data_IF_241086422671
#
_entry.id   IF_241086422671
#
_cell.length_a   1.000
_cell.length_b   1.000
_cell.length_c   1.000
_cell.angle_alpha   90.00
_cell.angle_beta   90.00
_cell.angle_gamma   90.00
#
_symmetry.space_group_name_H-M   'P 1'
#
loop_
_entity.id
_entity.type
_entity.pdbx_description
1 polymer ?
#
# COMPACT_ATOMS: atom_id res chain seq x y z
N UNK A 1 -50.48 -14.47 12.80
CA UNK A 1 -49.25 -14.58 11.85
C UNK A 1 -49.56 -13.19 11.04
N UNK A 2 -48.17 -12.43 11.11
CA UNK A 2 -48.57 -11.03 10.49
C UNK A 2 -47.78 -11.00 9.01
N UNK A 3 -48.74 -10.77 8.19
CA UNK A 3 -48.25 -10.62 6.84
C UNK A 3 -47.79 -9.48 6.56
N UNK A 4 -46.36 -9.29 5.71
CA UNK A 4 -45.58 -8.24 5.03
C UNK A 4 -45.79 -7.47 4.05
N UNK A 5 -46.52 -6.56 4.11
CA UNK A 5 -47.37 -6.09 2.51
C UNK A 5 -46.01 -5.94 1.57
N UNK A 6 -45.18 -6.14 0.78
CA UNK A 6 -44.06 -5.12 0.02
C UNK A 6 -44.88 -4.51 -1.12
N UNK A 7 -44.73 -3.27 -0.86
CA UNK A 7 -45.66 -2.35 -1.42
C UNK A 7 -44.50 -1.87 -2.54
N UNK A 8 -43.37 -1.89 -2.96
CA UNK A 8 -42.61 -1.28 -3.82
C UNK A 8 -41.77 -2.57 -4.31
N UNK A 9 -41.86 -3.27 -5.44
CA UNK A 9 -40.72 -4.15 -5.97
C UNK A 9 -40.65 -3.60 -7.38
N UNK A 10 -41.30 -2.86 -7.60
CA UNK A 10 -40.92 -1.79 -8.87
C UNK A 10 -40.64 -0.91 -9.17
N UNK A 11 -39.73 0.07 -8.04
CA UNK A 11 -39.37 1.44 -8.44
C UNK A 11 -38.45 1.99 -9.12
N UNK A 12 -39.02 2.37 -10.44
CA UNK A 12 -38.38 2.73 -11.67
C UNK A 12 -37.13 4.25 -11.44
N UNK A 13 -37.65 4.53 -9.84
CA UNK A 13 -36.59 5.71 -9.67
C UNK A 13 -35.15 5.52 -9.51
N UNK A 14 -34.91 4.73 -9.59
CA UNK A 14 -33.68 4.02 -9.45
C UNK A 14 -33.11 3.65 -10.89
N UNK A 15 -33.25 3.71 -11.76
CA UNK A 15 -33.20 3.54 -13.42
C UNK A 15 -31.95 4.46 -13.30
N UNK A 16 -31.27 4.24 -13.00
CA UNK A 16 -29.59 5.38 -13.22
C UNK A 16 -29.47 5.25 -14.54
N UNK A 17 -29.05 6.40 -15.01
CA UNK A 17 -28.91 6.51 -16.75
C UNK A 17 -28.19 5.28 -17.30
N UNK A 18 -29.12 4.91 -18.50
CA UNK A 18 -28.25 3.88 -18.86
C UNK A 18 -26.78 4.17 -19.52
N UNK A 19 -26.14 3.26 -19.66
CA UNK A 19 -24.47 3.67 -19.75
C UNK A 19 -25.00 4.05 -21.55
N UNK A 20 -24.49 5.30 -21.73
CA UNK A 20 -23.95 5.76 -23.21
C UNK A 20 -22.06 5.97 -22.73
N UNK A 21 -21.46 5.00 -23.61
CA UNK A 21 -19.58 4.92 -23.38
C UNK A 21 -19.22 6.29 -23.75
N UNK A 22 -19.66 7.65 -22.55
CA UNK A 22 -18.99 9.00 -22.89
C UNK A 22 -17.70 8.75 -22.11
N UNK A 23 -16.77 8.49 -22.96
CA UNK A 23 -15.21 9.02 -22.57
C UNK A 23 -14.84 10.23 -21.91
N UNK A 24 -15.84 11.03 -21.09
CA UNK A 24 -15.18 12.18 -20.71
C UNK A 24 -14.87 11.46 -19.33
N UNK A 25 -12.93 11.33 -19.55
CA UNK A 25 -12.89 11.19 -18.31
C UNK A 25 -12.99 12.62 -17.47
N UNK A 26 -13.50 12.27 -16.44
CA UNK A 26 -13.78 13.30 -15.05
C UNK A 26 -12.88 14.76 -15.05
N UNK A 27 -12.92 15.79 -15.63
CA UNK A 27 -12.34 17.16 -15.27
C UNK A 27 -11.51 17.03 -14.31
N UNK A 28 -11.97 16.36 -13.25
CA UNK A 28 -11.38 16.04 -11.76
C UNK A 28 -10.33 15.50 -11.86
N UNK A 29 -10.24 14.58 -12.61
CA UNK A 29 -9.29 13.20 -12.77
C UNK A 29 -8.00 13.84 -13.63
N UNK A 30 -8.11 15.00 -14.61
CA UNK A 30 -7.31 15.59 -15.14
C UNK A 30 -6.52 16.63 -14.23
N UNK A 31 -7.37 17.33 -13.46
CA UNK A 31 -6.88 18.59 -12.48
C UNK A 31 -6.10 17.63 -11.06
N UNK A 32 -6.31 16.44 -11.34
CA UNK A 32 -5.75 15.95 -9.95
C UNK A 32 -4.33 14.95 -10.59
N UNK A 33 -4.25 14.99 -11.43
CA UNK A 33 -3.15 14.38 -12.95
C UNK A 33 -2.26 15.89 -12.50
N UNK A 34 -2.18 16.89 -13.08
CA UNK A 34 -1.46 17.93 -13.05
C UNK A 34 -1.58 18.28 -11.79
N UNK A 35 -1.70 18.60 -11.13
CA UNK A 35 -1.44 18.96 -9.35
C UNK A 35 -1.07 18.05 -8.20
N UNK A 36 -0.50 16.95 -8.97
CA UNK A 36 0.10 15.87 -8.09
C UNK A 36 1.20 15.82 -7.55
N UNK A 37 1.42 16.87 -8.18
CA UNK A 37 3.16 16.93 -7.68
C UNK A 37 3.19 18.17 -6.50
N UNK A 38 4.43 18.34 -5.77
CA UNK A 38 4.55 18.82 -4.77
C UNK A 38 4.96 20.53 -4.84
N UNK A 39 5.20 20.61 -6.44
CA UNK A 39 5.21 22.38 -7.08
C UNK A 39 3.58 22.37 -8.20
N UNK A 40 3.30 23.38 -8.25
CA UNK A 40 2.41 23.66 -9.28
C UNK A 40 3.29 23.91 -10.76
N UNK A 41 2.51 23.94 -11.75
CA UNK A 41 2.96 23.77 -12.97
C UNK A 41 3.61 24.81 -12.93
N UNK A 42 4.61 25.21 -14.06
CA UNK A 42 5.58 26.51 -14.53
C UNK A 42 4.56 27.64 -14.44
N UNK A 43 3.54 27.20 -15.46
CA UNK A 43 2.74 28.27 -15.97
C UNK A 43 2.35 29.32 -15.10
N UNK A 44 1.94 28.82 -13.79
CA UNK A 44 1.02 29.35 -13.03
C UNK A 44 1.84 29.72 -11.96
N UNK A 45 3.58 29.79 -11.61
CA UNK A 45 4.48 29.86 -11.20
C UNK A 45 4.82 31.58 -11.12
N UNK A 46 4.69 31.82 -12.40
CA UNK A 46 4.56 32.87 -13.29
C UNK A 46 3.74 33.93 -12.42
N UNK A 47 2.48 33.47 -12.28
CA UNK A 47 1.56 33.91 -11.93
C UNK A 47 1.41 34.27 -10.59
N UNK A 48 1.75 33.57 -9.52
CA UNK A 48 1.94 33.41 -8.31
C UNK A 48 3.02 34.90 -7.67
N UNK A 49 4.04 34.41 -8.78
CA UNK A 49 5.58 36.08 -8.50
C UNK A 49 4.48 37.30 -8.50
N UNK A 50 3.82 36.91 -9.55
CA UNK A 50 3.28 38.20 -10.02
C UNK A 50 2.28 39.23 -9.08
N UNK A 51 1.58 38.17 -8.34
CA UNK A 51 0.48 38.50 -7.49
C UNK A 51 1.15 39.26 -6.33
N UNK A 52 2.30 37.77 -5.76
CA UNK A 52 2.92 38.43 -4.59
C UNK A 52 4.42 37.78 -5.02
N UNK A 53 5.46 39.03 -5.09
CA UNK A 53 7.10 38.79 -5.10
C UNK A 53 7.64 38.15 -3.76
N UNK A 54 8.33 36.95 -4.15
CA UNK A 54 9.06 35.95 -2.54
C UNK A 54 7.96 34.89 -3.05
N UNK A 55 6.29 34.58 -3.39
CA UNK A 55 5.15 33.43 -3.19
C UNK A 55 6.79 32.31 -4.00
N UNK A 56 6.79 32.02 -5.01
CA UNK A 56 7.83 31.16 -5.49
C UNK A 56 9.03 30.63 -4.35
N UNK A 57 9.62 31.14 -4.22
CA UNK A 57 11.08 31.44 -3.20
C UNK A 57 10.12 30.29 -2.19
N UNK A 58 9.10 30.78 -1.31
CA UNK A 58 8.59 30.30 0.00
C UNK A 58 7.85 29.17 -0.73
N UNK A 59 7.24 28.72 -1.47
CA UNK A 59 6.32 27.42 -2.06
C UNK A 59 7.94 26.33 -2.63
N UNK A 60 9.06 27.19 -3.00
CA UNK A 60 10.33 26.06 -3.20
C UNK A 60 10.65 25.72 -1.57
N UNK A 61 10.86 26.45 -0.92
CA UNK A 61 11.68 26.35 0.47
C UNK A 61 10.34 25.37 1.01
N UNK A 62 8.91 25.18 0.91
CA UNK A 62 8.35 24.26 1.51
C UNK A 62 8.08 22.92 0.82
N UNK A 63 8.10 22.97 -0.73
CA UNK A 63 8.52 21.54 -1.27
C UNK A 63 10.11 20.94 -1.06
N UNK A 64 10.95 21.77 -1.19
CA UNK A 64 11.90 21.04 -0.59
C UNK A 64 11.68 20.52 0.89
N UNK A 65 11.33 21.04 2.03
CA UNK A 65 11.02 20.48 3.25
C UNK A 65 10.48 19.34 3.24
N UNK A 66 9.18 19.11 2.24
CA UNK A 66 8.38 18.31 2.01
C UNK A 66 8.93 17.22 1.72
N UNK A 67 10.09 16.84 0.48
CA UNK A 67 10.72 15.94 -0.43
C UNK A 67 11.47 15.93 0.56
N UNK A 68 12.83 16.44 1.36
CA UNK A 68 13.47 16.35 2.38
C UNK A 68 12.15 15.39 3.61
N UNK A 69 11.59 15.41 3.66
CA UNK A 69 10.37 14.63 4.88
C UNK A 69 10.18 13.02 4.18
N UNK A 70 9.55 13.23 3.33
CA UNK A 70 9.00 11.95 2.33
C UNK A 70 10.74 11.04 2.11
N UNK A 71 12.00 12.19 2.04
CA UNK A 71 13.26 11.08 1.44
C UNK A 71 13.12 10.52 3.28
N UNK A 72 13.09 11.48 4.10
CA UNK A 72 13.81 10.87 5.43
C UNK A 72 12.98 9.72 5.78
N UNK A 73 11.91 9.80 5.16
CA UNK A 73 10.93 8.10 5.67
C UNK A 73 11.14 7.47 4.98
N UNK A 74 11.87 7.54 3.78
CA UNK A 74 12.20 6.44 2.66
C UNK A 74 13.09 5.68 3.14
N UNK A 75 14.22 6.39 3.82
CA UNK A 75 15.56 6.30 3.93
C UNK A 75 15.27 5.37 5.81
N UNK A 76 14.63 5.60 6.70
CA UNK A 76 13.98 5.02 7.11
C UNK A 76 13.44 3.05 6.92
N UNK A 77 12.33 3.25 6.04
CA UNK A 77 12.07 2.10 5.91
C UNK A 77 13.16 1.47 5.25
N UNK A 78 13.51 1.78 4.22
CA UNK A 78 15.04 1.18 3.71
C UNK A 78 15.91 0.36 4.82
N UNK A 79 16.36 1.21 5.45
CA UNK A 79 16.88 0.98 7.22
C UNK A 79 16.28 -0.08 7.26
N UNK A 80 15.07 -0.11 8.21
CA UNK A 80 14.46 -1.02 8.43
C UNK A 80 14.48 -2.48 7.76
N UNK A 81 13.76 -2.18 6.82
CA UNK A 81 14.10 -3.54 5.78
C UNK A 81 15.46 -4.78 5.36
N UNK A 82 16.52 -3.79 5.88
CA UNK A 82 18.03 -3.88 5.94
C UNK A 82 18.25 -4.50 6.90
N UNK A 83 17.54 -3.89 7.92
CA UNK A 83 17.83 -4.39 9.25
C UNK A 83 17.71 -5.59 9.60
N UNK A 84 15.90 -6.08 9.55
CA UNK A 84 15.13 -7.54 8.89
C UNK A 84 15.95 -8.35 8.22
N UNK A 85 16.75 -8.12 7.31
CA UNK A 85 17.44 -9.14 6.32
C UNK A 85 18.73 -9.63 6.70
N UNK A 86 18.97 -8.48 7.83
CA UNK A 86 20.47 -8.90 7.86
C UNK A 86 20.48 -10.10 9.39
N UNK A 87 19.22 -9.39 10.42
CA UNK A 87 18.89 -10.43 11.49
C UNK A 87 18.46 -11.55 10.52
N UNK A 88 17.65 -11.63 9.81
CA UNK A 88 17.22 -13.14 9.56
C UNK A 88 18.34 -13.80 8.65
N UNK A 89 19.14 -13.25 8.04
CA UNK A 89 20.37 -13.93 7.61
C UNK A 89 21.23 -14.49 8.27
N UNK A 90 21.07 -13.91 9.66
CA UNK A 90 21.92 -14.33 10.73
C UNK A 90 21.61 -15.44 11.43
N UNK A 91 19.86 -15.60 11.51
CA UNK A 91 19.21 -16.79 12.57
C UNK A 91 19.41 -17.69 11.18
N UNK A 92 19.28 -17.70 10.13
CA UNK A 92 19.27 -18.46 9.31
C UNK A 92 20.44 -19.26 9.21
N UNK A 93 21.69 -18.97 9.26
CA UNK A 93 23.06 -18.97 9.24
C UNK A 93 23.23 -20.15 10.76
N UNK A 94 22.69 -19.39 11.81
CA UNK A 94 22.53 -20.04 13.18
C UNK A 94 21.83 -21.44 13.58
N UNK A 95 20.38 -21.16 12.28
CA UNK A 95 19.58 -22.71 12.50
C UNK A 95 20.54 -23.88 11.60
N UNK A 96 20.97 -23.14 10.25
CA UNK A 96 21.86 -24.53 9.27
C UNK A 96 22.79 -25.25 10.60
N UNK A 97 23.71 -24.26 10.99
CA UNK A 97 24.82 -24.63 11.82
C UNK A 97 23.98 -26.00 13.11
N UNK A 98 22.94 -25.04 13.91
CA UNK A 98 22.08 -26.33 14.77
C UNK A 98 22.31 -27.57 13.73
N UNK A 99 21.61 -27.51 12.69
CA UNK A 99 20.96 -28.70 11.75
C UNK A 99 22.08 -29.18 11.40
N UNK A 100 23.36 -28.83 10.72
CA UNK A 100 24.94 -29.71 10.60
C UNK A 100 25.15 -30.11 11.96
N UNK A 101 24.93 -29.55 13.17
CA UNK A 101 25.90 -30.26 14.85
C UNK A 101 24.69 -31.33 14.56
N UNK A 102 23.37 -31.25 14.95
CA UNK A 102 22.65 -32.47 15.04
C UNK A 102 22.64 -33.60 14.67
N UNK A 103 22.58 -33.15 13.22
CA UNK A 103 23.24 -34.48 11.76
C UNK A 103 24.33 -35.00 12.00
N UNK A 104 25.77 -34.19 12.24
CA UNK A 104 26.63 -34.80 13.11
C UNK A 104 26.49 -35.85 14.11
N UNK A 105 26.12 -35.21 15.28
CA UNK A 105 26.00 -36.01 16.22
C UNK A 105 25.04 -37.38 16.18
N UNK A 106 24.42 -37.27 15.29
CA UNK A 106 23.05 -38.31 15.35
C UNK A 106 24.20 -39.58 13.96
N UNK A 107 24.56 -38.84 13.40
CA UNK A 107 25.54 -40.20 12.36
C UNK A 107 26.87 -40.65 13.10
N UNK A 108 27.13 -39.71 14.19
CA UNK A 108 28.38 -40.26 15.00
C UNK A 108 28.09 -41.32 15.93
N UNK A 109 26.77 -41.41 16.64
CA UNK A 109 26.25 -42.30 17.21
C UNK A 109 25.90 -43.42 16.32
N UNK A 110 26.09 -43.64 15.00
CA UNK A 110 25.45 -44.88 14.95
C UNK A 110 24.26 -44.75 13.62
N UNK A 111 23.58 -43.39 13.99
CA UNK A 111 21.90 -43.63 13.63
C UNK A 111 21.82 -42.86 12.47
N UNK A 112 22.57 -43.55 11.36
CA UNK A 112 22.41 -42.82 10.03
C UNK A 112 21.11 -42.78 9.53
N UNK A 113 20.47 -43.35 9.34
CA UNK A 113 19.12 -43.69 9.06
C UNK A 113 18.06 -42.53 9.34
N UNK A 114 18.02 -42.12 10.67
CA UNK A 114 17.82 -41.01 11.49
C UNK A 114 18.43 -39.55 11.25
N UNK A 115 19.38 -39.73 11.12
CA UNK A 115 20.02 -38.74 10.79
C UNK A 115 19.98 -37.99 9.39
N UNK A 116 20.15 -39.19 8.42
CA UNK A 116 19.25 -38.52 6.81
C UNK A 116 17.89 -38.17 6.65
N UNK A 117 16.91 -38.82 7.38
CA UNK A 117 15.60 -38.69 7.65
C UNK A 117 15.65 -37.08 8.54
N UNK A 118 16.54 -36.99 9.39
CA UNK A 118 15.96 -34.99 9.75
C UNK A 118 16.81 -33.84 9.07
N UNK A 119 17.81 -34.17 8.23
CA UNK A 119 18.27 -33.57 7.60
C UNK A 119 17.71 -33.02 6.40
N UNK A 120 16.82 -34.60 5.78
CA UNK A 120 15.88 -34.59 4.44
C UNK A 120 14.62 -33.65 4.91
N UNK A 121 14.17 -34.08 6.07
CA UNK A 121 12.71 -32.75 6.44
C UNK A 121 13.63 -31.77 6.25
N UNK A 122 14.45 -31.27 7.14
CA UNK A 122 15.04 -29.82 7.39
C UNK A 122 15.13 -29.31 5.74
N UNK A 123 16.07 -29.81 5.17
CA UNK A 123 15.73 -29.23 3.42
C UNK A 123 14.22 -29.17 2.86
N UNK A 124 13.56 -30.21 3.06
CA UNK A 124 12.68 -29.81 2.80
C UNK A 124 11.40 -28.97 2.81
N UNK A 125 11.46 -28.69 4.04
CA UNK A 125 10.52 -28.07 4.83
C UNK A 125 11.48 -25.94 4.29
N UNK A 126 12.56 -26.19 4.17
CA UNK A 126 13.59 -24.93 3.66
C UNK A 126 13.04 -24.46 2.36
N UNK A 127 12.64 -25.63 1.39
CA UNK A 127 11.93 -25.40 0.08
C UNK A 127 10.55 -25.39 -0.30
N UNK A 128 10.21 -25.98 0.60
CA UNK A 128 8.27 -25.58 0.81
C UNK A 128 8.12 -24.13 1.27
N UNK A 129 9.37 -23.44 2.48
CA UNK A 129 8.93 -22.32 2.77
C UNK A 129 9.05 -21.50 1.64
N UNK A 130 10.49 -21.75 0.73
CA UNK A 130 11.01 -20.40 -0.12
C UNK A 130 9.91 -20.50 -1.27
N UNK A 131 9.50 -21.98 -2.18
CA UNK A 131 8.31 -21.68 -3.16
C UNK A 131 7.04 -21.10 -2.46
N UNK A 132 6.46 -21.09 -1.29
CA UNK A 132 5.08 -20.30 -1.16
C UNK A 132 5.80 -18.93 -0.77
N UNK A 133 7.19 -18.62 -0.45
CA UNK A 133 7.24 -16.88 -0.29
C UNK A 133 7.26 -16.43 -1.64
N UNK A 134 7.91 -17.19 -2.58
CA UNK A 134 8.09 -16.84 -3.93
C UNK A 134 6.33 -16.67 -4.70
N UNK A 135 5.80 -17.16 -4.52
CA UNK A 135 4.64 -17.54 -5.19
C UNK A 135 3.47 -16.48 -4.21
N UNK A 136 3.79 -15.88 -3.38
CA UNK A 136 2.95 -15.15 -2.43
C UNK A 136 3.34 -14.02 -2.77
N UNK A 137 4.22 -13.73 -3.35
CA UNK A 137 5.36 -12.15 -3.77
C UNK A 137 4.77 -11.86 -4.99
N UNK A 138 5.22 -13.02 -6.05
CA UNK A 138 4.21 -12.76 -7.42
C UNK A 138 2.63 -12.66 -7.37
N UNK A 139 2.11 -13.21 -6.78
CA UNK A 139 0.25 -12.95 -6.73
C UNK A 139 0.03 -11.48 -6.07
N UNK A 140 0.99 -10.88 -5.37
CA UNK A 140 0.82 -9.61 -4.72
C UNK A 140 1.08 -8.61 -5.19
N UNK A 141 2.26 -9.30 -6.17
CA UNK A 141 2.42 -7.53 -7.29
C UNK A 141 1.35 -7.67 -8.52
N UNK A 142 1.40 -9.07 -8.69
CA UNK A 142 0.46 -8.84 -9.99
C UNK A 142 -1.24 -8.45 -9.34
N UNK A 143 -1.63 -8.58 -8.15
CA UNK A 143 -2.81 -8.29 -7.58
C UNK A 143 -2.68 -6.59 -7.77
N UNK A 144 -1.56 -6.05 -7.07
CA UNK A 144 -1.16 -4.79 -7.38
C UNK A 144 -1.51 -3.76 -8.64
N UNK A 145 -0.86 -4.39 -9.89
CA UNK A 145 -0.44 -4.07 -11.02
C UNK A 145 -1.99 -4.03 -11.61
N UNK A 146 -2.88 -5.29 -11.23
CA UNK A 146 -4.28 -5.71 -11.62
C UNK A 146 -5.28 -5.18 -11.19
N UNK A 147 -5.26 -4.06 -9.90
CA UNK A 147 -5.98 -3.30 -9.50
C UNK A 147 -6.36 -1.93 -10.00
N UNK A 148 -7.98 -1.85 -10.60
CA UNK A 148 -8.02 -0.76 -11.22
C UNK A 148 -7.86 0.36 -9.74
N UNK A 149 -7.39 1.13 -10.01
CA UNK A 149 -7.59 2.88 -9.21
C UNK A 149 -8.31 3.21 -8.46
N UNK A 150 -9.23 2.39 -8.01
CA UNK A 150 -10.65 2.75 -6.93
C UNK A 150 -10.06 2.89 -5.63
N UNK A 151 -9.48 4.30 -5.09
CA UNK A 151 -9.30 4.76 -4.00
C UNK A 151 -10.08 5.25 -3.36
N UNK A 152 -10.64 4.84 -2.22
CA UNK A 152 -11.77 5.17 -1.25
C UNK A 152 -12.01 6.32 -1.43
N UNK A 153 -13.31 6.83 -1.83
CA UNK A 153 -13.89 7.67 -1.65
C UNK A 153 -14.58 7.29 -0.40
N UNK A 154 -13.91 7.84 1.06
CA UNK A 154 -14.42 8.41 2.20
C UNK A 154 -15.10 9.22 2.13
N UNK A 155 -16.69 9.30 2.52
CA UNK A 155 -17.17 10.61 2.11
C UNK A 155 -17.04 11.42 3.83
N UNK A 156 -16.61 12.36 3.74
CA UNK A 156 -16.39 13.18 4.93
C UNK A 156 -17.86 13.38 5.05
N UNK A 157 -18.32 13.13 6.31
CA UNK A 157 -19.80 13.19 6.83
C UNK A 157 -19.47 14.83 7.42
N UNK A 158 -19.68 15.67 6.51
CA UNK A 158 -19.86 17.10 6.91
C UNK A 158 -21.18 16.85 7.91
N UNK A 159 -20.84 17.30 9.32
CA UNK A 159 -21.24 18.02 10.38
C UNK A 159 -21.94 19.52 9.52
N UNK A 160 -23.26 19.54 9.07
CA UNK A 160 -23.77 20.70 8.47
C UNK A 160 -23.60 22.06 10.05
N UNK A 161 -23.89 23.32 8.98
CA UNK A 161 -24.04 24.42 9.48
C UNK A 161 -25.39 24.32 10.23
N UNK A 162 -25.13 25.17 11.74
CA UNK A 162 -26.27 25.07 12.44
C UNK A 162 -26.79 27.13 12.93
N UNK A 163 -26.44 27.84 11.23
CA UNK A 163 -27.30 29.19 11.60
C UNK A 163 -28.52 29.26 11.86
N UNK A 164 -29.07 29.96 13.18
CA UNK A 164 -30.35 30.50 13.40
C UNK A 164 -30.28 30.83 14.68
N UNK A 165 -29.99 32.02 15.27
CA UNK A 165 -30.85 33.23 16.08
C UNK A 165 -31.15 34.00 15.93
N UNK A 166 -32.40 34.89 16.29
CA UNK A 166 -33.16 35.82 16.27
C UNK A 166 -32.53 37.41 17.38
N UNK A 167 -32.27 38.17 16.01
CA UNK A 167 -32.29 39.50 17.08
C UNK A 167 -32.92 40.03 18.19
N UNK A 168 -32.29 40.06 19.53
CA UNK A 168 -33.45 41.10 20.62
C UNK A 168 -32.26 41.64 20.99
#
# INVERSE_FOLDING_TARGET
MKESKKFFENNRLNKGYGRAPSNRVSDSALVNKKYNHALPPIDMMEEYEEMNPGSCAQLFSMAKQEQNHRHSMDLVAMNRHNKAVHMGRMFSLLFVMIVAASTFALAFFGNVIVASVFAGSAFACIVMVSYFYSKNTVNTVKREFNRPQQRNHRPSKGRGQRNNRPSR
#
